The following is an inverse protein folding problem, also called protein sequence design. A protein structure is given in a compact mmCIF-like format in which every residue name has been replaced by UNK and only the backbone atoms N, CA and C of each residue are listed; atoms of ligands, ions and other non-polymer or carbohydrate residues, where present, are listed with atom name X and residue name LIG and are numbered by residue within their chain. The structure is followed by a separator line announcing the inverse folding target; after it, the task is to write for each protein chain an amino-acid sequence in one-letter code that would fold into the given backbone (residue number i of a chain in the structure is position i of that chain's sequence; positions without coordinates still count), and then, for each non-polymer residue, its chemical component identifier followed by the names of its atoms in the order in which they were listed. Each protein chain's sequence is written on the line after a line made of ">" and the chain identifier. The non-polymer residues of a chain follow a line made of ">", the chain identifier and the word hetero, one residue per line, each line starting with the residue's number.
data_IF_438868604718
#
_entry.id   IF_438868604718
#
_cell.length_a   1.000
_cell.length_b   1.000
_cell.length_c   1.000
_cell.angle_alpha   90.00
_cell.angle_beta   90.00
_cell.angle_gamma   90.00
#
_symmetry.space_group_name_H-M   'P 1'
#
loop_
_entity.id
_entity.type
_entity.pdbx_description
1 polymer ?
#
# COMPACT_ATOMS: atom_id res chain seq x y z
N UNK A 1 20.21 14.65 -9.78
CA UNK A 1 18.52 14.03 -10.51
C UNK A 1 17.25 13.77 -9.54
N UNK A 2 17.80 13.95 -8.38
CA UNK A 2 16.86 14.07 -7.39
C UNK A 2 17.10 15.55 -6.55
N UNK A 3 15.93 15.83 -6.12
CA UNK A 3 16.07 17.02 -5.19
C UNK A 3 16.45 16.75 -3.87
N UNK A 4 16.60 17.98 -2.75
CA UNK A 4 16.68 17.95 -2.12
C UNK A 4 15.39 17.18 -1.10
N UNK A 5 15.44 16.21 -0.76
CA UNK A 5 13.47 16.29 -0.11
C UNK A 5 13.33 17.17 0.43
N UNK A 6 12.30 17.80 0.52
CA UNK A 6 12.15 18.77 1.38
C UNK A 6 11.42 17.92 3.07
N UNK A 7 11.86 18.47 4.59
CA UNK A 7 11.47 18.12 5.93
C UNK A 7 10.33 16.88 5.36
N UNK A 8 10.36 16.08 6.10
CA UNK A 8 9.24 14.66 6.54
C UNK A 8 8.14 15.53 6.97
N UNK A 9 7.32 15.94 5.87
CA UNK A 9 5.68 16.45 6.50
C UNK A 9 4.96 14.87 6.39
N UNK A 10 4.39 14.29 7.54
CA UNK A 10 3.86 13.09 7.63
C UNK A 10 2.31 13.11 7.50
N UNK A 11 1.94 14.30 6.55
CA UNK A 11 1.00 14.77 6.48
C UNK A 11 0.04 14.02 5.05
N UNK A 12 0.73 13.44 4.25
CA UNK A 12 -0.13 12.61 3.05
C UNK A 12 -0.77 10.87 3.96
N UNK A 13 0.05 10.52 4.43
CA UNK A 13 -0.88 9.49 5.01
C UNK A 13 -1.85 10.04 6.04
N UNK A 14 -1.82 10.73 6.64
CA UNK A 14 -2.57 11.15 7.50
C UNK A 14 -3.84 12.08 6.61
N UNK A 15 -3.59 12.55 5.72
CA UNK A 15 -4.66 12.95 4.43
C UNK A 15 -5.51 11.59 3.90
N UNK A 16 -4.62 10.62 3.44
CA UNK A 16 -5.35 9.30 3.23
C UNK A 16 -6.36 8.54 4.19
N UNK A 17 -5.95 8.47 5.63
CA UNK A 17 -6.68 8.72 6.94
C UNK A 17 -7.89 8.94 6.99
N UNK A 18 -7.75 10.09 6.55
CA UNK A 18 -8.66 11.20 6.83
C UNK A 18 -9.53 10.86 5.84
N UNK A 19 -9.21 10.80 4.62
CA UNK A 19 -10.21 10.65 3.52
C UNK A 19 -10.74 9.00 3.52
N UNK A 20 -10.20 8.27 3.98
CA UNK A 20 -11.01 6.98 4.59
C UNK A 20 -12.24 7.03 5.19
N UNK A 21 -11.69 7.47 6.31
CA UNK A 21 -13.12 7.73 6.89
C UNK A 21 -14.62 8.28 6.77
N UNK A 22 -14.17 9.62 6.16
CA UNK A 22 -14.97 9.94 5.19
C UNK A 22 -15.80 9.58 4.26
N UNK A 23 -15.22 8.27 3.05
CA UNK A 23 -15.53 7.12 2.54
C UNK A 23 -16.13 6.26 3.61
N UNK A 24 -15.86 5.67 4.23
CA UNK A 24 -16.52 4.67 5.40
C UNK A 24 -17.55 5.34 5.31
N UNK A 25 -17.81 6.73 6.08
CA UNK A 25 -19.36 7.21 6.78
C UNK A 25 -20.07 7.45 5.36
N UNK A 26 -20.03 7.28 4.60
CA UNK A 26 -20.66 7.73 3.33
C UNK A 26 -21.45 6.18 2.55
N UNK A 27 -20.72 5.13 2.96
CA UNK A 27 -20.91 3.44 2.98
C UNK A 27 -22.42 3.33 3.63
N UNK A 28 -23.42 3.23 2.99
CA UNK A 28 -25.29 3.12 3.64
C UNK A 28 -24.98 2.41 4.04
N UNK A 29 -24.38 0.77 4.03
CA UNK A 29 -24.45 -0.14 4.89
C UNK A 29 -23.25 -0.69 5.97
N UNK A 30 -22.47 0.52 6.12
CA UNK A 30 -22.01 0.82 7.62
C UNK A 30 -22.24 0.91 8.77
N UNK A 31 -23.08 -0.10 9.39
CA UNK A 31 -24.22 -0.10 10.64
C UNK A 31 -22.74 0.38 11.58
N UNK A 32 -23.80 1.03 12.81
CA UNK A 32 -22.62 1.09 13.97
C UNK A 32 -21.52 0.30 14.59
N UNK A 33 -21.88 -1.05 14.20
CA UNK A 33 -21.29 -2.39 14.78
C UNK A 33 -20.23 -2.75 13.04
N UNK A 34 -20.77 -2.42 12.43
CA UNK A 34 -19.61 -3.03 11.38
C UNK A 34 -18.63 -2.78 10.54
N UNK A 35 -17.50 -3.51 10.59
CA UNK A 35 -16.13 -2.78 10.07
C UNK A 35 -16.56 -2.65 8.69
N UNK A 36 -15.43 -1.85 7.27
CA UNK A 36 -15.52 -1.82 6.61
C UNK A 36 -14.58 -2.69 6.14
N UNK A 37 -14.24 -3.42 5.41
CA UNK A 37 -12.65 -4.36 4.42
C UNK A 37 -12.47 -3.43 3.37
N UNK A 38 -11.19 -2.89 3.71
CA UNK A 38 -10.48 -1.75 2.66
C UNK A 38 -9.34 -2.31 2.58
N UNK A 39 -9.97 -2.84 0.83
CA UNK A 39 -8.79 -3.29 -0.04
C UNK A 39 -7.59 -1.89 -0.41
N UNK A 40 -6.22 -2.33 -1.33
CA UNK A 40 -5.52 -0.94 -1.35
C UNK A 40 -5.49 -1.64 -2.77
N UNK A 41 -5.33 -1.06 -3.69
CA UNK A 41 -4.96 -1.16 -4.80
C UNK A 41 -4.10 0.32 -6.19
N UNK A 42 -3.55 -0.46 -7.33
CA UNK A 42 -2.44 0.83 -8.18
C UNK A 42 -1.99 -0.46 -9.25
N UNK A 43 -2.69 0.51 -10.00
CA UNK A 43 -1.58 0.60 -11.69
C UNK A 43 -0.65 0.86 -12.02
N UNK A 44 0.42 0.55 -12.64
CA UNK A 44 1.86 1.04 -12.58
C UNK A 44 2.27 1.77 -12.20
N UNK A 45 3.04 2.82 -11.70
CA UNK A 45 3.67 3.53 -10.78
C UNK A 45 2.04 3.88 -9.60
N UNK A 46 1.26 3.94 -9.65
CA UNK A 46 0.50 3.65 -8.74
C UNK A 46 0.53 2.26 -7.35
N UNK A 47 0.22 1.36 -8.41
CA UNK A 47 0.90 -0.06 -8.47
C UNK A 47 2.10 0.13 -6.65
N UNK A 48 3.43 1.36 -7.30
CA UNK A 48 4.16 0.88 -6.32
C UNK A 48 4.09 2.07 -5.21
N UNK A 49 3.21 3.22 -5.15
CA UNK A 49 2.24 4.02 -3.94
C UNK A 49 1.37 2.98 -3.20
N UNK A 50 1.01 2.08 -3.82
CA UNK A 50 -0.24 1.41 -3.09
C UNK A 50 0.63 0.33 -2.25
N UNK A 51 1.89 -0.12 -2.87
CA UNK A 51 2.58 -0.95 -1.95
C UNK A 51 2.90 -0.35 -0.33
N UNK A 52 3.65 0.97 -0.46
CA UNK A 52 3.91 1.54 0.23
C UNK A 52 3.08 2.15 1.45
N UNK A 53 1.68 2.17 0.61
CA UNK A 53 0.69 2.39 1.51
C UNK A 53 0.07 1.84 2.27
N UNK A 54 -0.09 0.26 1.34
CA UNK A 54 -0.31 -0.98 2.47
C UNK A 54 0.64 -1.33 3.55
N UNK A 55 1.85 -1.18 3.13
CA UNK A 55 2.88 -1.04 4.27
C UNK A 55 2.55 -0.34 5.35
N UNK A 56 2.28 0.56 5.26
CA UNK A 56 2.21 1.53 6.20
C UNK A 56 0.32 1.53 7.12
N UNK A 57 0.02 1.15 6.36
CA UNK A 57 -1.68 0.66 6.81
C UNK A 57 -1.67 -0.66 7.83
N UNK A 58 -0.42 -2.06 7.10
CA UNK A 58 -0.65 -2.74 7.97
C UNK A 58 0.62 -2.28 9.34
N UNK A 59 1.02 -1.37 9.53
CA UNK A 59 1.85 -0.65 10.73
C UNK A 59 0.73 -0.62 11.95
N UNK A 60 -0.08 0.60 10.97
CA UNK A 60 -1.29 1.79 11.54
C UNK A 60 -2.41 0.63 11.95
N UNK A 61 -2.28 -0.54 11.76
CA UNK A 61 -3.81 -1.45 11.33
C UNK A 61 -4.55 -1.38 12.76
N UNK A 62 -3.66 -1.31 13.91
CA UNK A 62 -4.41 -1.05 15.11
C UNK A 62 -5.37 0.69 15.26
N UNK A 63 -4.97 1.77 14.46
CA UNK A 63 -5.40 3.55 14.40
C UNK A 63 -6.31 3.13 13.46
N UNK A 64 -6.56 2.44 12.17
CA UNK A 64 -7.40 1.94 11.44
C UNK A 64 -8.71 1.60 12.23
N UNK A 65 -8.32 0.31 12.66
CA UNK A 65 -9.65 -0.14 13.10
C UNK A 65 -10.10 0.55 14.48
N UNK A 66 -9.60 1.57 15.05
CA UNK A 66 -10.22 2.70 15.33
C UNK A 66 -11.96 3.88 15.34
N UNK A 67 -10.92 3.63 14.07
CA UNK A 67 -11.75 4.11 12.75
C UNK A 67 -12.77 3.28 12.27
N UNK A 68 -13.29 2.14 12.19
CA UNK A 68 -13.96 0.32 11.00
C UNK A 68 -13.39 0.59 10.18
N UNK A 69 -12.13 0.82 9.85
CA UNK A 69 -11.69 -0.45 8.85
C UNK A 69 -11.34 -1.05 9.52
N UNK A 70 -11.41 -2.26 8.82
CA UNK A 70 -10.19 -3.65 8.54
C UNK A 70 -9.62 -3.60 7.26
N UNK A 71 -8.49 -3.78 8.04
CA UNK A 71 -7.24 -3.74 6.72
C UNK A 71 -8.03 -5.37 5.58
N UNK A 72 -7.91 -5.27 4.19
CA UNK A 72 -8.02 -6.19 3.48
C UNK A 72 -7.04 -6.69 2.50
N UNK A 73 -6.86 -7.28 1.56
CA UNK A 73 -5.62 -7.01 0.64
C UNK A 73 -5.45 -5.97 -0.52
N UNK A 74 -4.38 -6.22 -0.56
CA UNK A 74 -3.65 -5.18 -1.46
C UNK A 74 -3.65 -5.98 -3.05
N UNK A 75 -4.08 -5.24 -4.10
CA UNK A 75 -4.04 -5.89 -5.61
C UNK A 75 -3.06 -4.95 -6.41
N UNK A 76 -1.87 -5.16 -7.13
CA UNK A 76 -1.71 -4.29 -7.92
C UNK A 76 -0.87 -5.12 -9.05
N UNK A 77 -1.01 -4.03 -10.13
CA UNK A 77 -0.85 -4.30 -11.61
C UNK A 77 -0.09 -3.43 -12.59
N UNK A 78 0.69 -4.23 -13.19
CA UNK A 78 1.74 -3.75 -13.74
C UNK A 78 2.55 -3.14 -12.85
N UNK A 79 3.19 -2.88 -11.27
CA UNK A 79 3.76 -2.46 -10.60
C UNK A 79 5.10 -2.48 -10.64
N UNK A 80 6.13 -1.29 -11.18
CA UNK A 80 7.33 -1.40 -10.79
C UNK A 80 8.25 -1.98 -9.70
N UNK A 81 9.34 -2.79 -9.77
CA UNK A 81 9.86 -2.78 -8.29
C UNK A 81 9.47 -2.11 -7.69
N UNK A 82 9.46 -2.48 -6.25
CA UNK A 82 9.32 -1.61 -4.88
C UNK A 82 10.42 -1.67 -3.66
N UNK A 83 11.00 -0.78 -3.49
CA UNK A 83 11.86 -1.17 -2.51
C UNK A 83 13.26 -1.83 -2.69
N UNK A 84 13.67 -1.61 -1.46
CA UNK A 84 14.84 -2.75 -1.55
C UNK A 84 14.74 -4.30 -1.17
N UNK A 85 15.75 -5.34 -1.04
CA UNK A 85 15.21 -6.63 -0.78
C UNK A 85 14.93 -6.60 0.69
N UNK A 86 15.44 -5.80 1.73
CA UNK A 86 15.51 -5.65 3.06
C UNK A 86 13.77 -4.95 3.58
N UNK A 87 13.55 -4.02 2.73
CA UNK A 87 12.07 -3.97 2.83
C UNK A 87 10.89 -4.93 1.99
N UNK A 88 11.35 -5.64 1.47
CA UNK A 88 10.89 -6.49 0.69
C UNK A 88 10.77 -7.97 2.03
N UNK A 89 11.85 -8.15 2.56
CA UNK A 89 11.94 -9.32 3.29
C UNK A 89 11.04 -8.44 4.61
N UNK A 90 10.80 -7.58 5.44
CA UNK A 90 10.37 -6.69 5.97
C UNK A 90 8.89 -6.68 5.94
N UNK A 91 8.02 -6.07 4.57
CA UNK A 91 7.33 -6.27 4.20
C UNK A 91 5.80 -7.10 3.95
N UNK A 92 6.87 -8.91 3.45
CA UNK A 92 6.56 -9.97 3.53
C UNK A 92 6.04 -10.44 5.17
N UNK A 93 7.07 -10.48 5.92
CA UNK A 93 6.74 -10.34 7.71
C UNK A 93 5.67 -9.59 7.80
N UNK A 94 5.39 -8.64 7.82
CA UNK A 94 4.31 -7.58 8.16
C UNK A 94 3.03 -8.36 7.35
N UNK A 95 3.29 -8.45 6.05
CA UNK A 95 1.76 -8.98 5.52
C UNK A 95 1.22 -10.55 5.86
N UNK A 96 2.67 -11.16 6.63
CA UNK A 96 1.96 -12.76 7.16
C UNK A 96 1.41 -12.82 8.60
N UNK A 97 1.52 -11.55 9.32
CA UNK A 97 0.84 -11.46 10.54
C UNK A 97 -0.28 -11.08 10.22
N UNK A 98 -1.11 -10.45 9.16
CA UNK A 98 -2.32 -9.73 9.42
C UNK A 98 -3.19 -10.96 8.12
N UNK A 99 -4.35 -10.40 8.09
CA UNK A 99 -5.26 -11.19 7.77
C UNK A 99 -5.16 -10.83 6.04
N UNK A 100 -4.96 -9.88 5.43
CA UNK A 100 -4.80 -9.59 4.36
C UNK A 100 -3.76 -10.21 3.72
N UNK A 101 -3.75 -10.02 2.36
CA UNK A 101 -2.54 -10.33 1.48
C UNK A 101 -2.30 -9.69 0.28
N UNK A 102 -0.80 -9.30 0.00
CA UNK A 102 -0.55 -8.77 -1.19
C UNK A 102 -0.23 -9.43 -2.38
N UNK A 103 -1.09 -9.35 -3.86
CA UNK A 103 -1.31 -9.96 -4.89
C UNK A 103 -0.44 -8.96 -5.93
N UNK A 104 0.82 -8.94 -7.16
CA UNK A 104 1.06 -8.53 -8.12
C UNK A 104 0.91 -9.07 -9.23
N UNK A 105 0.31 -9.09 -9.60
CA UNK A 105 -0.64 -9.51 -10.98
C UNK A 105 0.72 -8.39 -12.41
N UNK A 106 1.27 -9.32 -12.85
CA UNK A 106 2.36 -8.91 -13.94
C UNK A 106 1.72 -10.07 -15.14
N UNK A 107 1.49 -8.92 -16.58
CA UNK A 107 1.39 -9.26 -17.85
C UNK A 107 3.35 -9.33 -18.26
N UNK A 108 3.09 -10.77 -18.82
CA UNK A 108 4.31 -11.31 -19.48
C UNK A 108 5.08 -10.12 -20.43
N UNK A 109 4.38 -9.93 -21.00
CA UNK A 109 5.30 -8.34 -22.11
C UNK A 109 5.43 -6.98 -21.64
N UNK A 110 4.70 -6.94 -20.26
CA UNK A 110 4.84 -5.57 -19.73
C UNK A 110 6.59 -5.08 -19.46
N UNK A 111 6.66 -4.32 -20.13
CA UNK A 111 8.06 -3.69 -19.09
C UNK A 111 8.08 -3.24 -17.75
N UNK A 112 7.06 -2.15 -17.29
CA UNK A 112 7.26 -1.64 -16.31
C UNK A 112 7.41 -2.48 -14.98
N UNK A 113 6.46 -3.87 -15.14
CA UNK A 113 7.25 -4.43 -13.64
C UNK A 113 8.82 -5.55 -13.33
N UNK A 114 9.74 -5.02 -15.05
CA UNK A 114 11.17 -5.16 -14.73
C UNK A 114 11.68 -3.90 -14.73
N UNK A 115 11.40 -3.14 -14.06
CA UNK A 115 12.09 -1.79 -13.71
C UNK A 115 12.14 -1.44 -11.97
N UNK A 116 12.77 -1.24 -11.52
CA UNK A 116 14.68 -0.91 -12.43
C UNK A 116 15.20 -2.24 -12.04
N UNK A 117 16.01 -2.99 -13.74
CA UNK A 117 16.17 -4.23 -13.60
C UNK A 117 17.27 -4.70 -12.48
N UNK A 118 16.88 -5.78 -12.29
CA UNK A 118 17.64 -6.80 -11.41
C UNK A 118 19.29 -7.07 -11.21
N UNK A 119 19.79 -6.45 -12.80
CA UNK A 119 21.02 -7.07 -13.08
C UNK A 119 22.32 -5.70 -13.24
N UNK A 120 21.42 -4.23 -13.13
CA UNK A 120 22.11 -3.16 -12.05
C UNK A 120 22.66 -3.50 -11.05
N UNK A 121 23.66 -4.06 -10.74
CA UNK A 121 24.51 -3.59 -9.77
C UNK A 121 25.06 -2.27 -9.46
N UNK A 122 24.70 -1.66 -8.42
CA UNK A 122 25.59 0.20 -8.13
C UNK A 122 26.92 -0.33 -8.38
N UNK A 123 28.30 0.32 -9.43
CA UNK A 123 29.28 0.00 -9.14
C UNK A 123 29.69 0.78 -7.27
#
# INVERSE_FOLDING_TARGET
>A
MFGKYEAKEDIAYEYILAAFKVCVDKIPTATTDSTVRTHVTGHSLGGAYSSFCYAQILVDDAKLTQEKIQTGDEYIFGCPRVGSNDWAAMNQDLVSKKEGQSWRTVNYEDPVPQVPPTTLKPE
#
